data_IF_282533204144
#
_entry.id   IF_282533204144
#
_cell.length_a   1.000
_cell.length_b   1.000
_cell.length_c   1.000
_cell.angle_alpha   90.00
_cell.angle_beta   90.00
_cell.angle_gamma   90.00
#
_symmetry.space_group_name_H-M   'P 1'
#
loop_
_entity.id
_entity.type
_entity.pdbx_description
1 polymer ?
#
# COMPACT_ATOMS: atom_id res chain seq x y z
N UNK A 1 -3.48 -5.36 19.65
CA UNK A 1 -4.35 -6.10 18.56
C UNK A 1 -3.17 -7.04 18.15
N UNK A 2 -4.10 -7.61 17.68
CA UNK A 2 -3.50 -9.21 16.62
C UNK A 2 -3.63 -8.60 15.44
N UNK A 3 -3.01 -9.31 14.68
CA UNK A 3 -2.82 -9.25 13.27
C UNK A 3 -4.22 -9.08 12.27
N UNK A 4 -4.92 -10.39 12.64
CA UNK A 4 -6.27 -10.88 12.27
C UNK A 4 -7.43 -9.88 12.69
N UNK A 5 -7.17 -8.98 13.88
CA UNK A 5 -7.46 -7.95 14.08
C UNK A 5 -7.92 -6.87 13.30
N UNK A 6 -6.96 -6.40 12.24
CA UNK A 6 -6.20 -5.14 11.74
C UNK A 6 -6.88 -5.05 10.07
N UNK A 7 -7.20 -7.00 9.71
CA UNK A 7 -7.75 -7.01 8.63
C UNK A 7 -9.27 -7.54 8.92
N UNK A 8 -10.10 -6.93 8.11
CA UNK A 8 -11.23 -7.95 8.09
C UNK A 8 -11.18 -9.39 7.50
N UNK A 9 -10.43 -9.98 8.34
CA UNK A 9 -10.93 -11.88 8.09
C UNK A 9 -11.85 -12.32 8.20
N UNK A 10 -13.41 -12.19 8.33
CA UNK A 10 -14.65 -12.49 8.04
C UNK A 10 -15.00 -12.36 6.34
N UNK A 11 -14.81 -10.96 5.97
CA UNK A 11 -14.87 -11.26 4.43
C UNK A 11 -13.56 -11.36 3.40
N UNK A 12 -12.50 -11.19 4.11
CA UNK A 12 -11.24 -11.30 3.02
C UNK A 12 -10.21 -12.77 4.20
N UNK A 13 -10.63 -14.08 3.94
CA UNK A 13 -10.22 -15.12 4.96
C UNK A 13 -8.48 -15.31 4.18
N UNK A 14 -7.93 -14.50 4.15
CA UNK A 14 -6.95 -14.09 3.12
C UNK A 14 -5.63 -15.33 4.31
N UNK A 15 -5.90 -15.92 5.22
CA UNK A 15 -5.15 -16.72 5.96
C UNK A 15 -5.69 -17.90 6.15
N UNK A 16 -6.90 -18.33 5.42
CA UNK A 16 -7.24 -19.72 5.07
C UNK A 16 -7.55 -20.09 3.63
N UNK A 17 -5.93 -20.07 2.63
CA UNK A 17 -6.00 -20.24 1.17
C UNK A 17 -6.37 -21.31 0.64
N UNK A 18 -6.82 -22.77 1.77
CA UNK A 18 -7.38 -23.40 1.09
C UNK A 18 -9.33 -23.78 1.19
N UNK A 19 -9.83 -22.72 1.93
CA UNK A 19 -11.05 -22.53 1.38
C UNK A 19 -11.43 -22.01 0.69
N UNK A 20 -12.94 -22.47 0.21
CA UNK A 20 -13.17 -21.78 -1.07
C UNK A 20 -13.82 -20.04 -1.37
N UNK A 21 -14.13 -19.44 -0.33
CA UNK A 21 -14.59 -18.26 0.25
C UNK A 21 -12.83 -17.52 -0.42
N UNK A 22 -11.59 -17.78 0.21
CA UNK A 22 -10.62 -17.43 -0.63
C UNK A 22 -10.54 -17.92 -1.86
N UNK A 23 -10.84 -18.78 -2.39
CA UNK A 23 -10.45 -19.00 -4.17
C UNK A 23 -11.39 -17.89 -4.54
N UNK A 24 -12.74 -18.06 -3.94
CA UNK A 24 -13.86 -17.39 -4.81
C UNK A 24 -13.36 -15.71 -4.62
N UNK A 25 -12.58 -14.83 -4.08
CA UNK A 25 -12.13 -13.77 -3.37
C UNK A 25 -10.57 -13.39 -4.52
N UNK A 26 -10.12 -14.40 -4.78
CA UNK A 26 -8.96 -14.27 -5.65
C UNK A 26 -9.18 -14.44 -6.90
N UNK A 27 -10.02 -15.34 -7.46
CA UNK A 27 -10.87 -15.48 -8.75
C UNK A 27 -11.51 -13.90 -9.21
N UNK A 28 -12.41 -13.20 -8.26
CA UNK A 28 -13.13 -11.78 -8.94
C UNK A 28 -11.70 -11.14 -8.69
N UNK A 29 -10.83 -10.78 -8.10
CA UNK A 29 -9.69 -9.93 -7.42
C UNK A 29 -8.96 -10.08 -9.12
N UNK A 30 -8.64 -11.24 -9.73
CA UNK A 30 -8.02 -11.42 -10.83
C UNK A 30 -8.88 -11.18 -11.85
N UNK A 31 -10.46 -11.27 -11.82
CA UNK A 31 -11.07 -10.92 -12.95
C UNK A 31 -11.25 -9.21 -13.17
N UNK A 32 -10.90 -8.74 -11.68
CA UNK A 32 -10.68 -6.84 -12.16
C UNK A 32 -9.93 -7.04 -12.47
N UNK A 33 -8.33 -7.21 -11.89
CA UNK A 33 -7.24 -6.97 -12.53
C UNK A 33 -6.81 -6.94 -14.43
N UNK A 34 -7.94 -8.42 -14.50
CA UNK A 34 -7.88 -8.64 -16.26
C UNK A 34 -8.56 -7.40 -17.10
N UNK A 35 -9.92 -7.38 -16.46
CA UNK A 35 -10.60 -5.90 -17.41
C UNK A 35 -10.03 -4.71 -17.33
N UNK A 36 -10.02 -4.26 -15.55
CA UNK A 36 -9.82 -2.77 -15.65
C UNK A 36 -7.91 -2.27 -15.24
N UNK A 37 -7.12 -3.75 -15.04
CA UNK A 37 -5.81 -3.55 -14.80
C UNK A 37 -5.83 -3.27 -13.36
N UNK A 38 -6.38 -3.11 -12.53
CA UNK A 38 -6.70 -2.97 -10.91
C UNK A 38 -7.91 -3.25 -10.57
N UNK A 39 -7.65 -3.31 -9.16
CA UNK A 39 -8.96 -4.29 -8.42
C UNK A 39 -8.92 -3.67 -6.67
N UNK A 40 -10.08 -3.37 -6.36
CA UNK A 40 -10.47 -2.94 -5.17
C UNK A 40 -10.50 -3.93 -4.33
N UNK A 41 -10.06 -3.90 -2.98
CA UNK A 41 -10.84 -5.07 -1.93
C UNK A 41 -11.09 -3.32 -1.04
N UNK A 42 -12.44 -3.28 -0.94
CA UNK A 42 -13.39 -2.23 -0.36
C UNK A 42 -13.62 -3.38 1.34
N UNK A 43 -13.17 -1.96 2.07
CA UNK A 43 -13.25 -2.61 3.46
C UNK A 43 -12.53 -3.69 3.78
N UNK A 44 -11.38 -3.47 3.75
CA UNK A 44 -10.45 -4.81 3.48
C UNK A 44 -9.73 -4.37 5.36
N UNK A 45 -9.37 -3.47 5.79
CA UNK A 45 -9.06 -3.01 6.79
C UNK A 45 -10.64 -3.24 7.55
N UNK A 46 -10.23 -3.81 8.74
CA UNK A 46 -11.40 -3.63 9.95
C UNK A 46 -11.25 -2.47 10.45
N UNK A 47 -12.53 -1.03 10.59
CA UNK A 47 -12.73 -0.12 11.21
C UNK A 47 -11.38 0.13 12.61
N UNK A 48 -11.18 -1.00 13.26
CA UNK A 48 -10.27 -0.57 14.00
C UNK A 48 -8.91 -0.72 14.10
N UNK A 49 -8.45 -1.74 13.08
CA UNK A 49 -7.48 -1.55 12.26
C UNK A 49 -7.31 -0.52 11.52
N UNK A 50 -7.90 0.19 10.65
CA UNK A 50 -7.56 1.37 10.16
C UNK A 50 -7.16 2.71 10.91
N UNK A 51 -8.19 2.60 11.71
CA UNK A 51 -7.81 3.80 12.73
C UNK A 51 -6.78 3.32 13.67
N UNK A 52 -6.36 2.03 14.04
CA UNK A 52 -5.06 2.03 14.51
C UNK A 52 -3.55 2.60 13.39
N UNK A 53 -3.78 1.74 12.13
CA UNK A 53 -2.88 2.43 11.69
C UNK A 53 -2.82 4.27 11.28
N UNK A 54 -4.03 4.64 11.17
CA UNK A 54 -3.95 6.24 10.70
C UNK A 54 -3.19 6.68 11.96
N UNK A 55 -3.54 6.51 13.74
CA UNK A 55 -2.91 6.72 14.68
C UNK A 55 -1.82 6.52 14.75
N UNK A 56 -0.85 5.67 14.15
CA UNK A 56 0.43 5.07 14.14
C UNK A 56 0.53 6.04 12.66
N UNK A 57 0.46 6.66 11.97
CA UNK A 57 1.08 7.21 11.13
C UNK A 57 0.91 8.62 11.97
N UNK A 58 0.47 9.19 11.73
CA UNK A 58 -0.23 10.58 12.74
C UNK A 58 0.66 10.67 13.56
N UNK A 59 0.87 9.73 14.69
CA UNK A 59 1.77 9.68 15.12
C UNK A 59 3.31 9.81 14.95
N UNK A 60 4.05 9.55 13.28
CA UNK A 60 5.24 9.38 13.17
C UNK A 60 5.48 10.70 11.94
N UNK A 61 4.02 11.05 11.64
CA UNK A 61 4.18 12.20 10.24
C UNK A 61 5.17 13.29 10.67
N UNK A 62 5.42 14.07 11.66
CA UNK A 62 6.41 14.31 12.05
C UNK A 62 7.94 14.79 11.76
N UNK A 63 8.33 13.56 11.86
CA UNK A 63 9.40 12.40 11.38
C UNK A 63 9.42 12.30 9.45
N UNK A 64 8.33 12.41 9.06
CA UNK A 64 7.91 11.83 7.53
C UNK A 64 9.46 12.88 6.80
N UNK A 65 10.20 11.64 6.05
CA UNK A 65 11.00 12.78 4.83
C UNK A 65 10.31 13.08 4.04
N UNK A 66 10.57 14.49 3.59
CA UNK A 66 10.24 15.12 2.62
C UNK A 66 11.11 15.67 1.61
N UNK A 67 11.79 15.50 -0.24
CA UNK A 67 12.24 15.44 -1.03
C UNK A 67 12.76 16.68 -0.84
N UNK A 68 13.86 17.15 -1.55
CA UNK A 68 14.29 18.94 -1.60
C UNK A 68 13.44 19.54 -2.57
N UNK A 69 13.55 18.45 -3.67
CA UNK A 69 12.86 18.68 -5.23
C UNK A 69 11.05 18.26 -5.06
N UNK A 70 10.10 19.00 -4.89
CA UNK A 70 8.74 18.61 -5.39
C UNK A 70 8.85 18.58 -6.49
N UNK A 71 9.35 18.58 -7.56
CA UNK A 71 8.98 18.12 -8.74
C UNK A 71 9.32 16.71 -9.53
N UNK A 72 8.79 16.08 -9.69
CA UNK A 72 9.46 14.66 -10.05
C UNK A 72 8.38 14.15 -11.72
N UNK A 73 8.94 13.42 -12.28
CA UNK A 73 8.44 12.44 -13.64
C UNK A 73 7.78 11.21 -13.05
N UNK A 74 7.62 10.63 -13.93
CA UNK A 74 6.65 9.29 -13.38
C UNK A 74 7.34 8.66 -12.85
N UNK A 75 9.02 8.54 -13.67
CA UNK A 75 9.84 7.25 -13.46
C UNK A 75 10.73 8.00 -11.85
N UNK A 76 10.12 8.84 -11.19
CA UNK A 76 11.30 9.69 -10.24
C UNK A 76 12.79 9.91 -10.60
N UNK A 77 12.84 9.88 -11.79
CA UNK A 77 14.40 10.32 -12.44
C UNK A 77 14.61 12.15 -12.94
N UNK A 78 15.85 12.08 -13.57
CA UNK A 78 15.81 13.38 -14.07
C UNK A 78 15.48 13.22 -15.08
N UNK A 79 14.87 14.15 -16.02
CA UNK A 79 14.60 14.50 -17.51
C UNK A 79 15.80 14.19 -18.27
N UNK A 80 15.18 13.62 -19.79
CA UNK A 80 16.45 13.13 -20.58
C UNK A 80 16.09 14.03 -21.95
N UNK A 81 17.39 14.46 -21.73
CA UNK A 81 17.75 15.27 -23.03
C UNK A 81 17.23 14.60 -24.07
N UNK A 82 17.40 14.03 -24.44
CA UNK A 82 18.16 13.23 -25.77
C UNK A 82 16.44 12.58 -26.05
N UNK A 83 15.36 13.10 -25.95
CA UNK A 83 14.04 13.16 -25.39
C UNK A 83 12.92 14.05 -25.53
N UNK A 84 12.00 14.47 -26.30
CA UNK A 84 11.04 15.46 -26.42
C UNK A 84 10.28 15.74 -24.92
N UNK A 85 10.04 17.21 -25.37
CA UNK A 85 9.80 17.93 -23.95
C UNK A 85 8.38 16.95 -23.39
N UNK A 86 7.03 16.53 -24.37
CA UNK A 86 6.12 15.77 -24.09
C UNK A 86 6.43 14.11 -23.74
N UNK A 87 7.46 13.89 -23.46
CA UNK A 87 8.23 12.65 -23.39
C UNK A 87 7.82 12.18 -22.21
N UNK A 88 7.33 11.24 -21.41
CA UNK A 88 7.08 10.51 -19.83
C UNK A 88 8.34 10.92 -18.78
N UNK A 89 9.55 10.95 -19.35
CA UNK A 89 10.55 11.57 -18.53
C UNK A 89 10.65 12.86 -18.47
N UNK A 90 10.26 13.81 -19.38
CA UNK A 90 10.35 15.02 -19.16
C UNK A 90 9.27 15.80 -18.83
N UNK A 91 8.04 15.47 -18.70
CA UNK A 91 6.44 15.92 -17.78
C UNK A 91 6.72 15.68 -16.71
N UNK A 92 7.24 16.51 -15.52
CA UNK A 92 7.16 17.15 -14.30
C UNK A 92 5.47 17.34 -13.81
N UNK A 93 5.90 16.71 -12.64
CA UNK A 93 4.47 16.82 -11.75
C UNK A 93 4.64 17.49 -9.95
N UNK A 94 3.98 18.42 -10.24
CA UNK A 94 4.52 18.29 -8.36
C UNK A 94 3.82 17.58 -7.33
N UNK A 95 4.93 17.00 -6.20
CA UNK A 95 4.80 16.22 -5.33
C UNK A 95 4.84 16.95 -4.23
N UNK A 96 3.47 16.81 -3.00
CA UNK A 96 3.96 17.36 -1.94
C UNK A 96 3.74 15.85 -0.19
N UNK A 97 3.98 14.62 -1.03
CA UNK A 97 4.27 13.37 -0.32
C UNK A 97 5.32 13.12 0.69
N UNK A 98 5.10 12.84 1.55
CA UNK A 98 6.59 12.54 2.52
C UNK A 98 6.43 11.12 3.06
N UNK A 99 7.24 10.64 3.65
CA UNK A 99 7.81 9.25 3.39
C UNK A 99 7.82 8.96 5.03
N UNK A 100 6.94 8.01 5.73
CA UNK A 100 7.76 7.50 7.12
C UNK A 100 8.15 6.27 6.53
N UNK A 101 9.88 6.44 7.19
CA UNK A 101 10.72 5.42 6.73
C UNK A 101 10.64 4.41 7.22
N UNK A 102 11.00 2.52 6.96
CA UNK A 102 11.09 1.61 7.64
C UNK A 102 11.76 1.58 8.90
N UNK A 103 12.64 2.37 9.15
CA UNK A 103 13.38 2.71 10.63
C UNK A 103 12.75 2.82 11.53
N UNK A 104 11.16 3.80 10.73
CA UNK A 104 10.62 4.20 11.97
C UNK A 104 9.27 3.33 12.75
N UNK A 105 9.05 2.15 11.69
CA UNK A 105 7.98 1.25 11.54
C UNK A 105 8.80 0.12 12.43
N UNK A 106 9.20 -0.02 13.30
CA UNK A 106 9.96 -1.18 13.88
C UNK A 106 8.63 -2.17 14.63
N UNK A 107 9.55 -3.44 15.30
CA UNK A 107 8.69 -4.52 16.02
C UNK A 107 7.91 -3.70 16.74
N UNK A 108 6.77 -4.35 16.36
CA UNK A 108 5.46 -4.07 17.60
C UNK A 108 4.79 -3.12 17.08
N UNK A 109 5.29 -2.24 15.90
CA UNK A 109 3.92 -1.11 15.24
C UNK A 109 3.20 -2.23 14.26
N UNK A 110 1.97 -1.43 14.14
CA UNK A 110 1.24 -2.51 13.10
C UNK A 110 1.06 -2.68 11.95
N UNK A 111 1.92 -1.47 11.14
CA UNK A 111 1.96 -1.86 9.76
C UNK A 111 3.57 -2.76 9.96
N UNK A 112 4.19 -2.47 10.58
CA UNK A 112 5.60 -3.56 10.51
C UNK A 112 4.67 -4.93 10.77
N UNK A 113 3.53 -5.29 11.87
CA UNK A 113 3.29 -6.75 12.19
C UNK A 113 2.64 -7.02 10.52
N UNK A 114 1.80 -5.72 10.06
CA UNK A 114 1.36 -6.37 8.64
C UNK A 114 2.47 -6.57 7.90
N UNK A 115 3.06 -5.97 7.56
CA UNK A 115 4.28 -5.89 6.39
C UNK A 115 4.91 -7.18 6.36
N UNK A 116 5.11 -8.22 7.86
CA UNK A 116 5.67 -9.58 8.43
C UNK A 116 5.29 -10.22 8.30
N UNK A 117 3.19 -10.02 8.19
CA UNK A 117 2.36 -11.32 8.22
C UNK A 117 2.09 -12.11 7.13
N UNK A 118 2.81 -13.85 6.93
CA UNK A 118 3.02 -14.92 5.76
C UNK A 118 1.44 -14.58 5.41
N UNK A 119 0.16 -14.95 5.95
CA UNK A 119 -0.79 -14.89 4.87
C UNK A 119 -1.19 -13.79 4.00
N UNK A 120 -1.23 -12.37 4.40
CA UNK A 120 -0.77 -11.16 3.47
C UNK A 120 -0.15 -11.31 2.76
N UNK A 121 1.24 -11.44 2.80
CA UNK A 121 2.28 -11.99 1.86
C UNK A 121 2.10 -12.56 0.77
N UNK A 122 1.46 -13.77 1.18
CA UNK A 122 0.82 -15.07 0.53
C UNK A 122 0.17 -14.49 -0.99
N UNK A 123 -1.29 -13.48 -0.26
CA UNK A 123 -1.77 -12.83 -0.81
C UNK A 123 -2.03 -12.18 -2.00
N UNK A 124 -0.84 -10.75 -1.50
CA UNK A 124 -0.39 -10.02 -2.49
C UNK A 124 0.61 -10.54 -3.48
#
# INVERSE_FOLDING_TARGET
>A
MKVGEIIDLKTYPIDQPQSSQYREIVNSIKGGLDEDGCAVLSNFLSDSGLDALVSEADARKSKAYYAESKLCNIYLAEGNRNKADDHPQNIFMERSNGFITADLLGKGTYAHTLYYWKPLRDFL
#
